data_IF_462158352224
#
_entry.id   IF_462158352224
#
_cell.length_a   1.000
_cell.length_b   1.000
_cell.length_c   1.000
_cell.angle_alpha   90.00
_cell.angle_beta   90.00
_cell.angle_gamma   90.00
#
_symmetry.space_group_name_H-M   'P 1'
#
loop_
_entity.id
_entity.type
_entity.pdbx_description
1 polymer ?
#
# COMPACT_ATOMS: atom_id res chain seq x y z
N UNK A 1 -11.94 2.23 25.88
CA UNK A 1 -11.95 3.29 24.58
C UNK A 1 -13.22 2.92 24.09
N UNK A 2 -14.08 1.69 24.23
CA UNK A 2 -15.13 1.65 23.65
C UNK A 2 -16.44 2.65 23.77
N UNK A 3 -16.48 3.16 24.70
CA UNK A 3 -17.65 4.12 25.67
C UNK A 3 -17.06 5.91 24.57
N UNK A 4 -15.68 5.76 24.55
CA UNK A 4 -15.16 7.21 23.78
C UNK A 4 -15.39 7.43 22.75
N UNK A 5 -14.60 6.03 21.80
CA UNK A 5 -14.58 5.84 20.27
C UNK A 5 -15.49 5.31 19.67
N UNK A 6 -17.22 5.46 20.59
CA UNK A 6 -17.72 4.06 19.85
C UNK A 6 -18.10 4.48 17.95
N UNK A 7 -18.36 5.75 17.55
CA UNK A 7 -17.80 5.81 16.04
C UNK A 7 -17.15 5.28 15.24
N UNK A 8 -15.67 5.13 16.13
CA UNK A 8 -14.61 4.65 15.22
C UNK A 8 -14.59 3.03 15.23
N UNK A 9 -14.13 2.62 13.90
CA UNK A 9 -14.45 1.30 13.59
C UNK A 9 -13.02 0.72 14.58
N UNK A 10 -13.09 -0.22 14.78
CA UNK A 10 -12.09 -1.37 15.62
C UNK A 10 -11.78 -2.82 15.15
N UNK A 11 -10.52 -3.35 15.78
CA UNK A 11 -10.46 -4.70 14.95
C UNK A 11 -9.16 -4.72 16.29
N UNK A 12 -9.42 -6.14 16.69
CA UNK A 12 -8.62 -7.25 18.15
C UNK A 12 -8.20 -8.04 17.10
N UNK A 13 -6.70 -8.44 17.57
CA UNK A 13 -5.66 -9.41 17.07
C UNK A 13 -5.16 -9.94 18.17
N UNK A 14 -4.83 -11.44 17.46
CA UNK A 14 -4.20 -11.88 18.37
C UNK A 14 -2.51 -11.89 18.04
N UNK A 15 -1.49 -11.65 19.08
CA UNK A 15 -0.30 -11.67 18.76
C UNK A 15 0.75 -12.18 19.34
N UNK A 16 1.58 -12.74 18.78
CA UNK A 16 2.77 -13.44 19.74
C UNK A 16 3.95 -12.35 20.37
N UNK A 17 4.35 -11.99 21.67
CA UNK A 17 4.90 -11.12 22.19
C UNK A 17 6.06 -11.82 22.60
N UNK A 18 6.61 -11.49 23.26
CA UNK A 18 8.10 -12.25 23.95
C UNK A 18 7.77 -12.67 25.23
N UNK A 19 5.99 -12.59 26.22
CA UNK A 19 5.82 -13.07 26.95
C UNK A 19 4.29 -14.09 26.86
N UNK A 20 4.46 -14.04 25.53
CA UNK A 20 3.23 -15.17 25.66
C UNK A 20 2.08 -14.20 24.47
N UNK A 21 0.78 -15.25 24.13
CA UNK A 21 -0.31 -14.75 22.75
C UNK A 21 -1.32 -13.20 23.90
N UNK A 22 -1.47 -12.55 23.02
CA UNK A 22 -1.42 -11.08 23.57
C UNK A 22 -2.61 -10.89 22.77
N UNK A 23 -3.80 -10.71 23.21
CA UNK A 23 -5.33 -9.73 22.20
C UNK A 23 -4.91 -8.15 22.50
N UNK A 24 -4.56 -7.34 21.04
CA UNK A 24 -3.97 -6.07 20.92
C UNK A 24 -5.55 -5.75 20.30
N UNK A 25 -5.89 -4.47 20.61
CA UNK A 25 -7.11 -3.48 19.91
C UNK A 25 -6.68 -2.56 19.35
N UNK A 26 -7.18 -2.30 18.30
CA UNK A 26 -6.97 -1.21 17.66
C UNK A 26 -8.43 -0.11 17.41
N UNK A 27 -8.00 0.80 17.35
CA UNK A 27 -9.52 1.99 16.87
C UNK A 27 -8.94 3.00 15.44
N UNK A 28 -9.51 3.21 14.58
CA UNK A 28 -9.33 3.59 13.25
C UNK A 28 -10.55 4.53 13.40
N UNK A 29 -10.29 5.62 12.54
CA UNK A 29 -11.92 6.95 12.09
C UNK A 29 -12.00 6.61 10.85
N UNK A 30 -10.89 6.00 10.01
CA UNK A 30 -10.88 5.60 8.10
C UNK A 30 -11.13 3.71 8.14
N UNK A 31 -11.85 4.12 6.89
CA UNK A 31 -11.99 2.76 6.33
C UNK A 31 -10.85 2.01 5.98
N UNK A 32 -10.28 1.14 6.53
CA UNK A 32 -8.65 0.29 5.89
C UNK A 32 -9.26 -0.32 4.37
N UNK A 33 -9.47 0.08 3.31
CA UNK A 33 -9.81 -0.07 2.04
C UNK A 33 -8.59 -0.85 1.30
N UNK A 34 -7.36 0.12 1.24
CA UNK A 34 -5.94 0.15 0.29
C UNK A 34 -4.82 0.12 1.24
N UNK A 35 -4.03 0.36 0.65
CA UNK A 35 -2.13 0.15 1.03
C UNK A 35 -2.01 1.75 1.24
N UNK A 36 -1.91 2.49 2.12
CA UNK A 36 -1.67 4.01 2.55
C UNK A 36 -0.46 4.82 1.14
N UNK A 37 0.16 3.60 1.41
CA UNK A 37 1.46 3.82 0.70
C UNK A 37 2.06 2.25 -0.53
N UNK A 38 2.71 2.79 -1.62
CA UNK A 38 3.31 2.28 -2.05
C UNK A 38 3.93 0.54 -1.41
N UNK A 39 5.44 1.20 -0.50
CA UNK A 39 5.95 0.63 -0.03
C UNK A 39 5.76 -0.63 1.03
N UNK A 40 4.28 -0.77 0.74
CA UNK A 40 3.54 -1.99 2.26
C UNK A 40 2.76 -2.71 0.45
N UNK A 41 2.84 -2.47 -0.42
CA UNK A 41 2.05 -3.20 -1.52
C UNK A 41 2.83 -4.49 -1.37
N UNK A 42 2.08 -5.54 -1.81
CA UNK A 42 1.76 -6.64 -1.77
C UNK A 42 1.75 -7.83 -0.16
N UNK A 43 1.72 -8.72 -0.52
CA UNK A 43 0.63 -10.13 0.69
C UNK A 43 1.68 -10.25 1.79
N UNK A 44 3.27 -10.56 1.40
CA UNK A 44 4.31 -10.77 2.42
C UNK A 44 5.76 -10.03 1.92
N UNK A 45 6.26 -10.60 2.63
CA UNK A 45 7.94 -10.29 2.87
C UNK A 45 8.46 -10.85 0.87
N UNK A 46 7.85 -12.12 0.75
CA UNK A 46 8.79 -11.93 -0.91
C UNK A 46 7.85 -11.49 -1.66
N UNK A 47 6.28 -11.22 -1.70
CA UNK A 47 5.68 -10.25 -2.71
C UNK A 47 6.23 -9.16 -2.77
N UNK A 48 6.63 -8.25 -1.36
CA UNK A 48 7.11 -6.87 -1.55
C UNK A 48 8.39 -6.77 -2.40
N UNK A 49 8.87 -7.85 -1.88
CA UNK A 49 10.32 -7.81 -2.49
C UNK A 49 10.13 -7.92 -4.08
N UNK A 50 9.43 -8.54 -4.75
CA UNK A 50 8.92 -9.16 -5.65
C UNK A 50 8.72 -7.40 -6.33
N UNK A 51 7.11 -7.04 -6.26
CA UNK A 51 6.95 -5.30 -6.37
C UNK A 51 8.29 -4.40 -7.00
N UNK A 52 9.14 -4.34 -5.45
CA UNK A 52 10.30 -3.82 -5.47
C UNK A 52 10.86 -3.87 -6.82
N UNK A 53 11.42 -5.30 -6.83
CA UNK A 53 12.41 -5.56 -8.01
C UNK A 53 11.72 -5.63 -9.34
N UNK A 54 10.42 -5.24 -9.54
CA UNK A 54 9.80 -5.11 -10.74
C UNK A 54 9.93 -3.40 -10.57
N UNK A 55 9.27 -2.80 -9.81
CA UNK A 55 9.16 -1.28 -9.99
C UNK A 55 10.72 -0.81 -10.18
N UNK A 56 11.87 -1.41 -9.58
CA UNK A 56 13.02 -0.81 -9.76
C UNK A 56 13.38 -1.30 -11.62
N UNK A 57 13.01 -2.57 -12.13
CA UNK A 57 13.37 -2.64 -13.47
C UNK A 57 12.70 -1.54 -14.40
N UNK A 58 11.38 -1.38 -13.95
CA UNK A 58 10.54 -0.57 -14.98
C UNK A 58 10.95 1.03 -14.93
N UNK A 59 11.50 1.64 -13.72
CA UNK A 59 12.54 2.50 -13.54
C UNK A 59 13.72 2.91 -14.36
N UNK A 60 14.26 1.29 -14.83
CA UNK A 60 15.40 1.37 -15.35
C UNK A 60 15.10 1.35 -16.48
N UNK A 61 14.11 1.18 -16.99
CA UNK A 61 13.58 0.67 -18.73
C UNK A 61 13.25 2.79 -19.24
N UNK A 62 12.45 2.38 -17.95
CA UNK A 62 11.78 4.17 -18.42
C UNK A 62 12.96 5.64 -18.38
N UNK A 63 14.10 5.04 -17.44
CA UNK A 63 15.20 6.03 -17.64
C UNK A 63 16.10 5.95 -18.97
N UNK A 64 16.00 4.76 -19.50
CA UNK A 64 17.05 4.85 -20.69
C UNK A 64 15.87 5.39 -22.11
N UNK A 65 14.80 5.40 -21.75
CA UNK A 65 14.11 6.00 -23.05
C UNK A 65 14.45 7.62 -23.25
N UNK A 66 14.42 8.18 -24.77
CA UNK A 66 14.22 9.04 -24.90
C UNK A 66 13.33 10.44 -24.28
N UNK A 67 13.18 11.65 -24.31
CA UNK A 67 12.59 12.55 -23.40
C UNK A 67 11.35 12.44 -23.98
N UNK A 68 10.98 12.25 -25.27
CA UNK A 68 9.85 12.80 -25.77
C UNK A 68 9.09 11.27 -25.13
N UNK A 69 9.68 10.38 -25.59
CA UNK A 69 8.82 8.50 -24.88
C UNK A 69 8.31 8.83 -23.61
N UNK A 70 9.85 9.61 -22.76
CA UNK A 70 9.20 9.37 -21.17
C UNK A 70 7.37 9.79 -20.90
N UNK A 71 7.83 11.03 -21.75
CA UNK A 71 6.98 11.90 -21.26
C UNK A 71 5.05 11.72 -21.86
N UNK A 72 5.11 10.86 -23.05
CA UNK A 72 4.14 9.90 -23.25
C UNK A 72 3.67 8.69 -22.64
N UNK A 73 5.04 7.97 -22.13
CA UNK A 73 4.56 6.83 -21.52
C UNK A 73 4.13 7.21 -20.08
N UNK A 74 4.06 8.20 -19.14
CA UNK A 74 4.14 9.03 -18.23
C UNK A 74 2.28 9.47 -18.19
N UNK A 75 2.26 9.62 -19.33
CA UNK A 75 0.98 10.39 -19.87
C UNK A 75 -0.36 9.11 -20.19
N UNK A 76 0.37 8.45 -20.26
CA UNK A 76 -0.31 6.82 -20.28
C UNK A 76 -0.68 6.34 -19.13
N UNK A 77 0.25 6.40 -18.45
CA UNK A 77 0.22 6.23 -17.07
C UNK A 77 -0.71 6.92 -16.40
N UNK A 78 -0.77 8.10 -16.05
CA UNK A 78 -1.82 9.03 -15.45
C UNK A 78 -2.77 8.84 -16.07
N UNK A 79 -3.54 8.35 -17.60
CA UNK A 79 -4.66 8.13 -17.83
C UNK A 79 -5.23 7.13 -17.30
N UNK A 80 -4.49 6.00 -16.92
CA UNK A 80 -4.63 4.48 -16.03
C UNK A 80 -5.16 4.98 -14.87
N UNK A 81 -4.34 5.62 -14.28
CA UNK A 81 -4.85 5.82 -12.25
C UNK A 81 -6.37 6.87 -12.71
N UNK A 82 -6.50 7.74 -13.41
CA UNK A 82 -7.19 8.95 -13.20
C UNK A 82 -8.69 8.13 -13.66
N UNK A 83 -9.13 7.09 -14.30
CA UNK A 83 -10.34 6.13 -14.46
C UNK A 83 -10.31 5.54 -13.42
N UNK A 84 -9.38 5.26 -12.49
CA UNK A 84 -9.39 4.21 -11.06
C UNK A 84 -9.98 5.19 -9.86
N UNK A 85 -9.93 6.49 -9.94
CA UNK A 85 -10.66 6.95 -9.11
C UNK A 85 -12.00 7.50 -9.44
N UNK A 86 -12.86 6.99 -10.69
CA UNK A 86 -14.02 7.07 -10.68
C UNK A 86 -15.05 6.07 -10.69
#
# INVERSE_FOLDING_TARGET
YDNFLADWGNLELQVMNQAGVRTEKLWFNFIPDRVHWARYAGKNFTDRQRIKRKAANWGKRYKALPRSERLAVLSSIMAVEAQETE
#
